data_IF_203019937020
#
_entry.id   IF_203019937020
#
_cell.length_a   1.000
_cell.length_b   1.000
_cell.length_c   1.000
_cell.angle_alpha   90.00
_cell.angle_beta   90.00
_cell.angle_gamma   90.00
#
_symmetry.space_group_name_H-M   'P 1'
#
loop_
_entity.id
_entity.type
_entity.pdbx_description
1 polymer ?
#
# COMPACT_ATOMS: atom_id res chain seq x y z
N UNK A 1 1.09 15.29 -5.36
CA UNK A 1 2.56 15.56 -4.55
C UNK A 1 2.70 14.00 -4.73
N UNK A 2 3.75 13.02 -4.83
CA UNK A 2 3.62 11.87 -4.17
C UNK A 2 3.87 11.26 -2.92
N UNK A 3 2.57 10.26 -2.90
CA UNK A 3 2.32 9.63 -1.31
C UNK A 3 3.83 9.39 -0.79
N UNK A 4 3.57 10.27 0.22
CA UNK A 4 5.14 9.84 1.21
C UNK A 4 4.39 8.43 1.76
N UNK A 5 5.86 7.64 2.42
CA UNK A 5 5.53 6.93 3.55
C UNK A 5 4.94 7.47 4.78
N UNK A 6 5.40 8.59 5.00
CA UNK A 6 4.14 8.91 6.46
C UNK A 6 3.14 8.74 6.30
N UNK A 7 2.31 9.25 4.92
CA UNK A 7 0.72 9.63 4.50
C UNK A 7 0.00 8.63 4.80
N UNK A 8 0.60 7.39 3.90
CA UNK A 8 0.37 6.19 4.47
C UNK A 8 0.33 5.20 5.59
N UNK A 9 0.90 5.47 6.55
CA UNK A 9 0.88 5.13 7.49
C UNK A 9 0.06 5.68 8.43
N UNK A 10 -0.10 7.39 8.26
CA UNK A 10 -0.64 7.75 8.75
C UNK A 10 -2.17 7.47 8.94
N UNK A 11 -2.73 7.91 7.64
CA UNK A 11 -4.22 7.19 6.86
C UNK A 11 -4.38 5.78 7.19
N UNK A 12 -3.65 4.95 6.78
CA UNK A 12 -3.81 3.51 6.95
C UNK A 12 -4.24 3.36 8.76
N UNK A 13 -3.59 3.48 9.42
CA UNK A 13 -3.50 3.79 11.08
C UNK A 13 -4.43 4.64 11.99
N UNK A 14 -4.91 5.39 11.20
CA UNK A 14 -6.66 5.91 10.91
C UNK A 14 -7.64 5.90 11.24
N UNK A 15 -7.24 4.96 9.55
CA UNK A 15 -8.48 3.90 9.34
C UNK A 15 -9.00 2.69 9.92
N UNK A 16 -7.97 1.96 10.00
CA UNK A 16 -7.81 0.46 10.55
C UNK A 16 -7.33 0.65 12.01
N UNK A 17 -7.38 -0.12 12.76
CA UNK A 17 -7.02 -0.06 13.92
C UNK A 17 -6.41 -1.62 14.21
N UNK A 18 -5.44 -1.38 14.83
CA UNK A 18 -4.67 -2.21 15.35
C UNK A 18 -3.34 -3.13 14.66
N UNK A 19 -3.38 -2.04 13.31
CA UNK A 19 -2.32 -1.97 11.91
C UNK A 19 -1.07 -1.37 12.70
N UNK A 20 0.56 -1.95 12.16
CA UNK A 20 1.58 -1.21 12.59
C UNK A 20 2.07 -1.25 10.93
N UNK A 21 2.40 -0.27 10.64
CA UNK A 21 3.05 -0.01 9.14
C UNK A 21 5.31 -0.18 9.54
N UNK A 22 5.40 -0.34 8.98
CA UNK A 22 7.06 -0.15 8.96
C UNK A 22 7.27 -0.34 7.55
N UNK A 23 8.56 0.34 7.54
CA UNK A 23 9.57 0.30 6.36
C UNK A 23 10.51 -0.61 6.01
N UNK A 24 10.22 -1.34 4.87
CA UNK A 24 11.13 -2.78 4.47
C UNK A 24 11.71 -2.75 3.28
N UNK A 25 11.93 -1.15 2.68
CA UNK A 25 12.66 -0.88 1.32
C UNK A 25 14.10 -1.51 1.34
N UNK A 26 14.42 -1.64 2.40
CA UNK A 26 16.11 -1.98 2.08
C UNK A 26 16.02 -3.43 1.80
N UNK A 27 15.09 -4.14 1.68
CA UNK A 27 14.83 -5.53 1.69
C UNK A 27 14.74 -5.72 0.04
N UNK A 28 14.02 -4.51 -0.68
CA UNK A 28 13.73 -4.48 -2.22
C UNK A 28 14.53 -3.03 -3.09
N UNK A 29 16.00 -3.52 -3.47
CA UNK A 29 16.46 -2.57 -4.04
C UNK A 29 15.96 -1.98 -4.96
N UNK A 30 15.01 -2.72 -5.99
CA UNK A 30 14.66 -2.12 -7.16
C UNK A 30 13.32 -1.22 -7.05
N UNK A 31 12.62 -1.28 -5.95
CA UNK A 31 11.51 -0.75 -5.54
C UNK A 31 12.06 0.99 -4.94
N UNK A 32 10.77 2.12 -5.42
CA UNK A 32 11.55 3.52 -4.78
C UNK A 32 11.21 3.51 -3.03
N UNK A 33 10.27 2.88 -2.60
CA UNK A 33 9.78 2.52 -1.27
C UNK A 33 8.42 1.51 -0.71
N UNK A 34 8.86 0.22 -0.18
CA UNK A 34 8.51 -0.66 0.66
C UNK A 34 7.89 -0.55 1.95
N UNK A 35 6.38 -0.39 1.98
CA UNK A 35 5.94 -0.88 3.76
C UNK A 35 5.49 -2.15 3.91
N UNK A 36 5.54 -2.11 5.17
CA UNK A 36 5.10 -3.77 5.62
C UNK A 36 3.49 -3.32 6.07
N UNK A 37 2.75 -3.95 6.25
CA UNK A 37 1.63 -3.53 6.79
C UNK A 37 1.58 -4.48 7.78
N UNK A 38 1.38 -4.75 9.16
CA UNK A 38 1.18 -6.07 9.91
C UNK A 38 -0.31 -5.20 10.48
N UNK A 39 -1.28 -6.26 10.73
CA UNK A 39 -2.39 -6.48 10.83
C UNK A 39 -3.23 -7.96 11.79
N UNK A 40 -4.33 -8.05 11.33
CA UNK A 40 -4.61 -9.35 11.54
C UNK A 40 -3.92 -10.34 10.51
N UNK A 41 -4.17 -9.48 8.94
CA UNK A 41 -3.29 -9.90 8.05
C UNK A 41 -2.13 -9.19 8.14
N UNK A 42 -0.80 -9.80 7.11
CA UNK A 42 0.26 -9.09 6.77
C UNK A 42 0.00 -8.42 5.27
N UNK A 43 0.35 -7.09 4.92
CA UNK A 43 0.54 -6.91 3.75
C UNK A 43 1.46 -5.88 3.24
N UNK A 44 1.75 -5.50 2.02
CA UNK A 44 2.73 -5.30 1.62
C UNK A 44 2.36 -4.13 0.80
N UNK A 45 2.95 -2.75 0.77
CA UNK A 45 2.43 -1.60 0.03
C UNK A 45 3.73 -1.22 -0.87
N UNK A 46 3.52 -1.18 -2.56
CA UNK A 46 5.61 -0.98 -3.36
C UNK A 46 5.40 0.29 -4.05
N UNK A 47 5.69 1.33 -3.73
CA UNK A 47 5.84 2.53 -4.71
C UNK A 47 6.97 1.81 -5.52
N UNK A 48 6.87 2.18 -6.73
CA UNK A 48 8.07 1.87 -8.04
C UNK A 48 8.54 3.51 -8.06
N UNK A 49 9.76 2.96 -8.94
CA UNK A 49 10.78 4.39 -9.05
C UNK A 49 9.81 5.16 -10.23
N UNK A 50 8.80 4.73 -10.47
CA UNK A 50 7.76 5.15 -11.85
C UNK A 50 6.50 5.97 -11.24
N UNK A 51 6.58 5.88 -10.09
CA UNK A 51 5.39 6.27 -9.17
C UNK A 51 3.93 5.35 -9.26
N UNK A 52 4.44 4.14 -9.44
CA UNK A 52 2.93 3.53 -9.56
C UNK A 52 2.93 2.84 -8.62
N UNK A 53 1.75 2.35 -7.25
CA UNK A 53 1.58 1.77 -6.49
C UNK A 53 1.14 0.48 -6.82
N UNK A 54 1.25 -0.77 -5.92
CA UNK A 54 1.58 -1.78 -5.59
C UNK A 54 1.08 -1.87 -4.64
N UNK A 55 -0.32 -2.94 -4.28
CA UNK A 55 -0.70 -3.40 -2.68
C UNK A 55 -0.58 -5.09 -3.18
N UNK A 56 0.03 -5.17 -2.14
CA UNK A 56 -0.10 -7.06 -1.95
C UNK A 56 -0.26 -7.51 -0.37
N UNK A 57 -1.33 -8.81 -0.53
CA UNK A 57 -1.05 -9.33 0.79
C UNK A 57 0.42 -10.20 1.29
N UNK A 58 0.48 -10.04 2.37
CA UNK A 58 1.44 -11.18 3.11
C UNK A 58 2.22 -12.55 2.08
N UNK A 59 1.43 -13.15 1.68
CA UNK A 59 1.73 -14.09 0.41
C UNK A 59 2.30 -13.40 -1.19
N UNK A 60 2.23 -11.98 -1.25
CA UNK A 60 2.75 -11.18 -2.27
C UNK A 60 1.54 -11.66 -3.80
N UNK A 61 0.61 -11.82 -3.24
CA UNK A 61 -0.98 -11.89 -4.03
C UNK A 61 -1.40 -10.35 -4.41
N UNK A 62 -0.93 -9.75 -5.22
CA UNK A 62 -1.51 -8.52 -5.81
C UNK A 62 -3.01 -8.12 -5.83
N UNK A 63 -3.81 -7.82 -4.86
CA UNK A 63 -4.71 -6.92 -4.11
C UNK A 63 -5.46 -5.61 -5.12
N UNK A 64 -4.62 -4.89 -5.03
CA UNK A 64 -4.57 -3.20 -6.19
C UNK A 64 -3.64 -2.44 -6.89
N UNK A 65 -3.60 -2.23 -7.89
CA UNK A 65 -1.94 -1.78 -8.59
C UNK A 65 -3.20 0.01 -9.41
N UNK A 66 -2.19 0.68 -8.76
CA UNK A 66 -2.56 2.28 -9.44
C UNK A 66 -2.52 2.36 -10.38
N UNK A 67 -2.08 1.40 -11.36
CA UNK A 67 -2.31 1.52 -12.88
C UNK A 67 -3.24 0.24 -13.25
N UNK A 68 -3.76 -0.08 -13.10
CA UNK A 68 -4.98 -1.31 -13.26
C UNK A 68 -5.25 -0.95 -14.69
N UNK A 69 -5.69 0.42 -14.61
CA UNK A 69 -6.50 1.06 -15.73
C UNK A 69 -5.71 1.93 -16.26
N UNK A 70 -4.87 1.51 -17.46
CA UNK A 70 -3.86 2.70 -18.10
C UNK A 70 -4.90 3.90 -18.81
N UNK A 71 -5.94 4.16 -18.83
CA UNK A 71 -6.94 5.15 -19.94
C UNK A 71 -7.45 6.16 -18.31
N UNK A 72 -7.45 5.44 -16.94
CA UNK A 72 -7.64 6.26 -16.36
C UNK A 72 -7.03 5.86 -14.26
N UNK A 73 -6.27 6.14 -14.69
CA UNK A 73 -4.71 5.57 -13.23
C UNK A 73 -5.74 5.68 -12.23
N UNK A 74 -5.58 5.12 -10.90
CA UNK A 74 -6.24 5.38 -9.83
C UNK A 74 -5.48 6.73 -9.43
N UNK A 75 -6.27 7.51 -8.24
CA UNK A 75 -6.01 8.71 -7.70
C UNK A 75 -4.98 8.06 -6.17
N UNK A 76 -4.05 9.14 -5.47
CA UNK A 76 -3.47 8.41 -4.31
C UNK A 76 -4.40 7.67 -3.34
N UNK A 77 -5.62 8.56 -3.25
CA UNK A 77 -6.53 8.80 -1.95
C UNK A 77 -7.38 7.52 -2.52
N UNK A 78 -7.82 7.13 -3.72
CA UNK A 78 -8.83 6.37 -3.99
C UNK A 78 -7.64 4.62 -4.18
N UNK A 79 -6.33 5.08 -4.38
CA UNK A 79 -5.62 3.62 -4.07
C UNK A 79 -5.70 3.09 -2.38
N UNK A 80 -5.28 4.48 -1.43
CA UNK A 80 -5.15 4.09 -0.16
C UNK A 80 -6.53 3.88 0.43
N UNK A 81 -8.07 4.48 -0.50
CA UNK A 81 -9.26 3.83 0.22
C UNK A 81 -9.59 2.11 -0.12
N UNK A 82 -8.68 2.05 -1.28
CA UNK A 82 -8.98 0.83 -1.88
C UNK A 82 -8.21 -0.25 -1.11
N UNK A 83 -7.12 -0.04 -0.96
CA UNK A 83 -6.23 -0.53 0.48
C UNK A 83 -6.94 -0.83 1.63
N UNK A 84 -7.39 0.24 2.19
CA UNK A 84 -8.20 0.34 3.99
C UNK A 84 -9.27 -1.20 3.67
N UNK A 85 -9.90 -0.95 2.58
CA UNK A 85 -11.11 -1.69 1.95
C UNK A 85 -10.88 -3.10 1.98
N UNK A 86 -9.42 -3.28 1.26
CA UNK A 86 -9.21 -4.57 1.15
C UNK A 86 -9.00 -5.37 2.61
N UNK A 87 -8.07 -4.85 3.21
CA UNK A 87 -7.64 -5.17 4.56
C UNK A 87 -8.95 -5.01 5.82
N UNK A 88 -9.89 -4.04 5.64
CA UNK A 88 -11.26 -4.33 6.79
C UNK A 88 -12.14 -5.57 5.84
N UNK A 89 -11.79 -5.86 4.95
CA UNK A 89 -12.43 -6.66 4.26
C UNK A 89 -12.24 -8.54 4.60
N UNK A 90 -11.21 -8.14 4.83
CA UNK A 90 -10.02 -9.43 4.94
C UNK A 90 -9.86 -9.72 6.41
N UNK A 91 -10.60 -8.88 7.32
CA UNK A 91 -10.57 -8.63 8.88
C UNK A 91 -12.08 -9.57 9.48
#
# INVERSE_FOLDING_TARGET
MALTMKQVEDYLTNHVSGITVMDVTVEYPEEKEVLYIEGEKDYFFFISPKDTYRFTDGQKHEKAFSHEDPENPMTEEEFLDKMVRVILAEE
#
